data_IF_629647545471
#
_entry.id   IF_629647545471
#
_cell.length_a   1.000
_cell.length_b   1.000
_cell.length_c   1.000
_cell.angle_alpha   90.00
_cell.angle_beta   90.00
_cell.angle_gamma   90.00
#
_symmetry.space_group_name_H-M   'P 1'
#
loop_
_entity.id
_entity.type
_entity.pdbx_description
1 polymer ?
#
# COMPACT_ATOMS: atom_id res chain seq x y z
N UNK A 1 4.15 -12.21 -2.63
CA UNK A 1 5.36 -11.82 -1.83
C UNK A 1 5.18 -11.77 -0.75
N UNK A 2 6.09 -12.33 0.03
CA UNK A 2 6.37 -12.65 1.93
C UNK A 2 6.15 -11.98 2.24
N UNK A 3 6.57 -10.43 2.36
CA UNK A 3 6.40 -9.17 2.77
C UNK A 3 5.44 -8.32 3.25
N UNK A 4 4.11 -9.03 1.94
CA UNK A 4 2.43 -8.61 2.47
C UNK A 4 1.75 -9.80 2.68
N UNK A 5 2.59 -10.34 2.90
CA UNK A 5 1.89 -12.18 3.45
C UNK A 5 2.02 -12.57 4.64
N UNK A 6 3.53 -12.77 4.89
CA UNK A 6 4.02 -13.64 6.31
C UNK A 6 3.33 -12.15 7.49
N UNK A 7 3.55 -11.07 7.57
CA UNK A 7 3.01 -10.53 8.40
C UNK A 7 1.53 -10.47 8.92
N UNK A 8 0.58 -10.61 7.83
CA UNK A 8 -0.40 -10.88 8.02
C UNK A 8 -0.75 -12.43 8.83
N UNK A 9 -0.37 -12.90 8.00
CA UNK A 9 -0.52 -14.51 8.78
C UNK A 9 0.06 -14.58 10.23
N UNK A 10 1.47 -14.25 10.99
CA UNK A 10 1.23 -13.85 12.17
C UNK A 10 0.29 -13.61 12.98
N UNK A 11 -0.84 -12.45 12.80
CA UNK A 11 -1.99 -11.95 13.42
C UNK A 11 -2.60 -13.13 13.61
N UNK A 12 -3.02 -14.32 13.29
CA UNK A 12 -3.42 -15.27 13.59
C UNK A 12 -2.85 -16.30 14.70
N UNK A 13 -1.50 -15.46 15.13
CA UNK A 13 -1.05 -16.30 16.79
C UNK A 13 -1.51 -15.29 17.56
N UNK A 14 -2.45 -14.33 17.71
CA UNK A 14 -2.83 -13.22 18.31
C UNK A 14 -4.49 -13.26 18.58
N UNK A 15 -4.54 -14.06 17.37
CA UNK A 15 -6.30 -14.70 17.78
C UNK A 15 -7.22 -14.10 16.75
N UNK A 16 -6.30 -13.68 15.59
CA UNK A 16 -7.34 -12.45 14.51
C UNK A 16 -7.41 -13.93 13.13
N UNK A 17 -8.73 -14.30 12.97
CA UNK A 17 -8.73 -14.96 11.66
C UNK A 17 -8.45 -14.31 10.44
N UNK A 18 -7.24 -14.85 9.93
CA UNK A 18 -6.63 -14.51 8.76
C UNK A 18 -7.16 -15.57 7.55
N UNK A 19 -8.08 -14.77 6.06
CA UNK A 19 -8.35 -15.43 5.41
C UNK A 19 -7.18 -15.08 4.02
N UNK A 20 -6.78 -16.10 3.39
CA UNK A 20 -5.96 -15.95 2.30
C UNK A 20 -6.83 -15.78 0.94
N UNK A 21 -6.52 -14.90 0.13
CA UNK A 21 -7.00 -14.03 -1.17
C UNK A 21 -6.25 -15.09 -2.11
N UNK A 22 -5.89 -16.57 -2.56
CA UNK A 22 -5.72 -16.96 -3.40
C UNK A 22 -5.54 -16.84 -5.17
N UNK A 23 -4.37 -17.00 -6.11
CA UNK A 23 -4.42 -16.66 -7.16
C UNK A 23 -5.12 -17.65 -7.77
N UNK A 24 -5.35 -17.84 -9.15
CA UNK A 24 -5.81 -18.70 -9.32
C UNK A 24 -4.73 -19.54 -10.20
N UNK A 25 -4.37 -20.86 -10.31
CA UNK A 25 -3.28 -21.63 -9.87
C UNK A 25 -3.34 -21.78 -11.96
N UNK A 26 -4.17 -21.49 -12.67
CA UNK A 26 -3.99 -21.57 -14.28
C UNK A 26 -3.52 -20.43 -14.86
N UNK A 27 -4.04 -19.19 -14.36
CA UNK A 27 -3.84 -17.75 -14.81
C UNK A 27 -3.09 -17.07 -14.14
N UNK A 28 -2.53 -17.40 -12.75
CA UNK A 28 -1.40 -16.77 -11.87
C UNK A 28 -2.12 -15.09 -11.56
N UNK A 29 -3.56 -15.49 -11.81
CA UNK A 29 -4.59 -13.79 -11.39
C UNK A 29 -5.51 -14.34 -10.32
N UNK A 30 -5.73 -13.19 -9.51
CA UNK A 30 -6.61 -12.93 -8.13
C UNK A 30 -7.59 -12.68 -8.49
N UNK A 31 -8.74 -13.73 -8.61
CA UNK A 31 -10.06 -13.73 -9.51
C UNK A 31 -10.96 -12.08 -8.12
N UNK A 32 -11.76 -11.26 -8.63
CA UNK A 32 -12.63 -10.29 -7.71
C UNK A 32 -14.04 -11.64 -7.09
N UNK A 33 -14.46 -12.63 -7.59
CA UNK A 33 -15.36 -13.45 -7.21
C UNK A 33 -14.79 -13.93 -6.08
N UNK A 34 -13.34 -14.56 -6.10
CA UNK A 34 -13.13 -15.40 -5.22
C UNK A 34 -12.82 -13.97 -3.80
N UNK A 35 -12.18 -13.35 -3.83
CA UNK A 35 -12.60 -12.22 -2.71
C UNK A 35 -14.05 -12.04 -2.18
N UNK A 36 -14.68 -11.72 -3.37
CA UNK A 36 -16.22 -11.48 -2.39
C UNK A 36 -16.55 -12.89 -1.64
N UNK A 37 -15.93 -13.95 -2.01
CA UNK A 37 -16.68 -15.10 -1.28
C UNK A 37 -15.64 -15.25 0.53
N UNK A 38 -14.90 -14.09 0.21
CA UNK A 38 -14.09 -14.38 1.92
C UNK A 38 -14.49 -13.08 2.31
N UNK A 39 -15.05 -11.93 1.89
CA UNK A 39 -15.16 -10.90 2.77
C UNK A 39 -17.17 -10.87 3.27
N UNK A 40 -17.29 -10.30 4.19
CA UNK A 40 -18.38 -10.33 5.63
C UNK A 40 -17.94 -9.05 6.08
N UNK A 41 -18.90 -8.97 7.25
CA UNK A 41 -18.44 -7.93 8.06
C UNK A 41 -17.80 -7.90 9.42
N UNK A 42 -17.29 -8.99 9.19
CA UNK A 42 -15.99 -9.27 9.70
C UNK A 42 -14.95 -8.74 9.68
N UNK A 43 -14.42 -8.66 8.30
CA UNK A 43 -13.43 -8.15 7.61
C UNK A 43 -12.94 -6.66 8.17
N UNK A 44 -11.93 -6.72 8.48
CA UNK A 44 -11.41 -5.57 8.51
C UNK A 44 -10.44 -4.79 8.18
N UNK A 45 -9.60 -5.55 7.22
CA UNK A 45 -8.27 -5.12 7.04
C UNK A 45 -8.34 -6.15 5.60
N UNK A 46 -8.45 -5.97 4.58
CA UNK A 46 -7.92 -6.27 3.05
C UNK A 46 -6.60 -5.76 2.63
N UNK A 47 -5.69 -7.09 3.04
CA UNK A 47 -4.00 -6.50 2.01
C UNK A 47 -3.76 -7.14 0.79
N UNK A 48 -3.72 -6.35 0.02
CA UNK A 48 -2.93 -6.88 -2.07
C UNK A 48 -2.35 -6.15 -2.23
N UNK A 49 -1.76 -7.01 -3.50
CA UNK A 49 -0.76 -5.87 -4.09
C UNK A 49 -1.30 -5.07 -4.95
N UNK A 50 -0.84 -3.95 -5.87
CA UNK A 50 -1.13 -3.20 -6.70
C UNK A 50 -0.72 -3.98 -8.31
N UNK A 51 0.74 -4.60 -8.32
CA UNK A 51 0.95 -5.70 -9.55
C UNK A 51 1.57 -6.55 -8.66
N UNK A 52 1.71 -7.95 -9.42
CA UNK A 52 2.81 -9.20 -8.95
C UNK A 52 4.38 -8.64 -9.08
N UNK A 53 4.84 -8.92 -8.76
CA UNK A 53 6.31 -9.17 -8.58
C UNK A 53 6.93 -9.99 -9.57
N UNK A 54 5.98 -11.19 -9.87
CA UNK A 54 6.28 -12.47 -10.55
C UNK A 54 5.94 -12.68 -12.07
N UNK A 55 4.24 -12.22 -11.94
CA UNK A 55 4.01 -12.18 -13.23
C UNK A 55 3.74 -11.09 -13.61
N UNK A 56 3.89 -9.82 -12.99
CA UNK A 56 3.48 -8.35 -13.83
C UNK A 56 2.34 -7.98 -14.17
N UNK A 57 0.89 -9.26 -13.40
CA UNK A 57 0.16 -8.63 -13.36
C UNK A 57 -0.62 -7.52 -12.46
N UNK A 58 -1.56 -6.42 -12.81
CA UNK A 58 -2.07 -5.00 -12.36
C UNK A 58 -3.43 -5.50 -11.90
N UNK A 59 -3.59 -5.30 -10.43
CA UNK A 59 -5.06 -5.40 -10.08
C UNK A 59 -5.73 -4.46 -10.00
N UNK A 60 -6.98 -4.79 -10.07
CA UNK A 60 -8.16 -3.75 -9.99
C UNK A 60 -8.27 -2.91 -9.11
N UNK A 61 -7.39 -2.22 -8.59
CA UNK A 61 -7.34 -1.70 -7.12
C UNK A 61 -8.47 -0.69 -6.51
N UNK A 62 -9.26 -0.13 -7.73
CA UNK A 62 -10.42 0.70 -7.39
C UNK A 62 -12.00 -0.11 -7.40
N UNK A 63 -11.64 -1.51 -7.76
CA UNK A 63 -12.79 -2.40 -7.57
C UNK A 63 -12.47 -3.19 -6.18
N UNK A 64 -11.19 -3.44 -6.18
CA UNK A 64 -11.09 -3.85 -4.34
C UNK A 64 -11.42 -3.22 -3.96
N UNK A 65 -10.92 -1.65 -4.00
CA UNK A 65 -11.82 -0.66 -2.45
C UNK A 65 -12.96 -0.93 -2.58
N UNK A 66 -13.80 -0.62 -3.46
CA UNK A 66 -15.06 -0.85 -3.78
C UNK A 66 -15.48 -2.39 -2.54
N UNK A 67 -15.25 -2.85 -2.87
CA UNK A 67 -15.78 -4.53 -2.22
C UNK A 67 -15.58 -4.64 -0.93
N UNK A 68 -14.35 -4.18 -0.49
CA UNK A 68 -13.71 -3.99 0.90
C UNK A 68 -14.34 -2.87 1.62
N UNK A 69 -14.71 -1.67 0.86
CA UNK A 69 -15.12 -0.53 1.57
C UNK A 69 -16.60 -1.06 2.27
N UNK A 70 -17.67 -1.68 1.05
CA UNK A 70 -18.93 -2.09 1.21
C UNK A 70 -19.17 -3.22 2.65
N UNK A 71 -18.39 -4.28 3.04
CA UNK A 71 -18.38 -4.66 4.20
C UNK A 71 -17.48 -3.80 5.56
N UNK A 72 -16.62 -2.50 5.24
CA UNK A 72 -16.68 -1.91 6.15
C UNK A 72 -15.23 -2.32 6.48
N UNK A 73 -14.43 -3.13 5.64
CA UNK A 73 -13.11 -3.03 5.76
C UNK A 73 -12.03 -1.68 4.82
N UNK A 74 -10.75 -1.75 6.21
CA UNK A 74 -9.71 -0.91 5.33
C UNK A 74 -8.69 -1.90 4.22
N UNK A 75 -8.25 -0.82 3.22
CA UNK A 75 -7.59 -1.43 2.10
C UNK A 75 -6.47 -1.12 2.03
N UNK A 76 -5.54 -1.82 2.09
CA UNK A 76 -3.68 -1.77 2.22
C UNK A 76 -3.38 -2.20 1.15
N UNK A 77 -2.77 -1.78 0.52
CA UNK A 77 -1.87 -1.89 -0.89
C UNK A 77 -1.06 -2.05 -0.88
N UNK A 78 -0.16 -3.06 -0.89
CA UNK A 78 1.73 -3.08 -1.27
C UNK A 78 1.68 -2.49 -3.11
N UNK A 79 1.98 -1.26 -3.75
CA UNK A 79 2.37 -0.84 -4.21
C UNK A 79 3.80 -0.91 -4.99
N UNK A 80 4.69 -1.98 -4.56
CA UNK A 80 5.89 -1.78 -4.32
C UNK A 80 6.83 -2.25 -5.86
N UNK A 81 5.62 -2.91 -6.62
CA UNK A 81 5.76 -3.64 -7.65
C UNK A 81 5.21 -2.26 -9.31
N UNK A 82 4.42 -1.65 -8.74
CA UNK A 82 3.92 -0.80 -9.46
C UNK A 82 4.66 0.61 -9.38
N UNK A 83 4.46 1.47 -8.25
CA UNK A 83 5.19 2.52 -8.37
C UNK A 83 6.27 2.95 -9.24
N UNK A 84 7.30 2.17 -9.53
CA UNK A 84 8.23 2.65 -10.71
C UNK A 84 7.79 2.60 -11.84
N UNK A 85 6.79 2.19 -12.03
CA UNK A 85 6.16 2.40 -13.63
C UNK A 85 5.17 3.83 -13.95
N UNK A 86 4.84 4.76 -13.00
CA UNK A 86 4.02 5.34 -12.74
C UNK A 86 3.72 5.31 -11.43
N UNK A 87 4.04 6.83 -11.03
CA UNK A 87 2.89 6.79 -9.31
C UNK A 87 1.82 6.89 -9.81
N UNK A 88 1.11 6.13 -8.42
CA UNK A 88 -0.71 6.15 -8.51
C UNK A 88 -1.52 7.23 -8.03
N UNK A 89 -2.60 7.48 -8.62
CA UNK A 89 -3.43 8.16 -8.73
C UNK A 89 -3.91 7.67 -7.17
N UNK A 90 -4.37 7.89 -5.87
CA UNK A 90 -4.59 7.06 -4.82
C UNK A 90 -5.71 8.08 -4.47
N UNK A 91 -6.20 9.06 -5.01
CA UNK A 91 -7.52 9.61 -4.78
C UNK A 91 -8.55 8.34 -5.62
N UNK A 92 -7.81 8.32 -6.85
CA UNK A 92 -8.92 7.12 -8.18
C UNK A 92 -8.73 5.99 -7.27
N UNK A 93 -8.18 5.38 -6.92
CA UNK A 93 -7.38 3.74 -6.34
C UNK A 93 -8.54 3.84 -5.23
N UNK A 94 -8.89 4.82 -4.01
CA UNK A 94 -9.53 4.54 -3.10
C UNK A 94 -8.70 3.79 -2.05
N UNK A 95 -7.48 3.69 -2.11
CA UNK A 95 -7.10 2.81 -1.11
C UNK A 95 -6.79 3.49 0.37
N UNK A 96 -6.78 3.02 1.07
CA UNK A 96 -6.50 3.39 2.58
C UNK A 96 -5.19 3.83 2.95
N UNK A 97 -4.55 3.00 2.34
CA UNK A 97 -3.27 2.34 2.99
C UNK A 97 -2.55 1.74 1.64
N UNK A 98 -1.60 2.88 1.62
CA UNK A 98 -0.62 2.61 0.02
C UNK A 98 0.94 2.78 0.30
N UNK A 99 1.60 1.42 0.05
CA UNK A 99 3.23 1.39 0.46
C UNK A 99 3.99 0.99 -0.55
N UNK A 100 5.11 2.01 -0.78
CA UNK A 100 5.95 1.11 -2.03
C UNK A 100 7.14 1.92 -1.63
N UNK A 101 8.52 1.09 -1.92
CA UNK A 101 9.93 1.42 -1.80
C UNK A 101 11.03 2.61 -2.78
N UNK A 102 10.75 3.44 -2.09
CA UNK A 102 11.68 4.60 -2.93
C UNK A 102 13.06 4.05 -3.65
N UNK A 103 13.76 3.18 -3.14
CA UNK A 103 14.92 3.09 -3.66
C UNK A 103 14.39 1.77 -5.31
N UNK A 104 13.31 1.37 -4.93
CA UNK A 104 12.47 0.72 -6.42
C UNK A 104 11.85 2.00 -7.85
N UNK A 105 11.83 3.07 -6.88
CA UNK A 105 11.44 4.06 -7.65
C UNK A 105 11.88 5.05 -8.07
N UNK A 106 13.48 5.12 -8.17
CA UNK A 106 14.38 5.71 -8.38
C UNK A 106 14.90 6.99 -7.85
N UNK A 107 14.63 6.24 -6.30
CA UNK A 107 14.82 7.74 -5.18
C UNK A 107 15.54 7.00 -3.79
N UNK A 108 15.99 7.17 -2.75
CA UNK A 108 16.71 6.83 -1.60
C UNK A 108 16.04 5.40 -1.05
N UNK A 109 17.11 4.75 -0.26
CA UNK A 109 16.99 3.14 0.65
C UNK A 109 15.47 3.63 1.78
N UNK A 110 14.49 3.90 1.04
CA UNK A 110 13.61 4.61 1.71
C UNK A 110 11.99 3.85 1.69
N UNK A 111 11.42 3.56 2.59
CA UNK A 111 9.85 2.62 2.50
C UNK A 111 9.15 4.05 2.68
N UNK A 112 7.98 4.30 1.24
CA UNK A 112 6.99 5.45 1.61
C UNK A 112 5.92 4.66 1.84
N UNK A 113 4.89 5.41 2.73
CA UNK A 113 3.42 5.56 3.06
C UNK A 113 2.86 6.26 3.36
N UNK A 114 1.62 5.48 1.96
CA UNK A 114 0.37 6.91 2.17
C UNK A 114 -0.68 6.42 2.89
N UNK A 115 -0.94 6.93 3.74
CA UNK A 115 -2.46 7.10 4.44
C UNK A 115 -3.74 8.22 4.64
N UNK A 116 -5.05 7.54 4.36
CA UNK A 116 -5.81 8.49 4.58
C UNK A 116 -5.68 9.48 6.09
N UNK A 117 -5.73 10.26 6.28
CA UNK A 117 -5.91 11.44 7.43
C UNK A 117 -6.69 10.79 8.37
N UNK A 118 -7.70 10.90 8.23
CA UNK A 118 -9.10 10.34 9.29
C UNK A 118 -8.70 8.72 9.80
N UNK A 119 -7.94 7.43 9.24
CA UNK A 119 -6.95 6.42 9.19
C UNK A 119 -6.68 6.80 10.44
N UNK A 120 -5.41 7.45 9.73
CA UNK A 120 -4.15 7.87 10.55
C UNK A 120 -4.04 8.45 12.03
N UNK A 121 -5.73 9.15 12.21
CA UNK A 121 -5.81 9.87 13.48
C UNK A 121 -6.46 8.64 14.30
N UNK A 122 -7.21 7.58 13.43
CA UNK A 122 -7.54 6.71 14.60
C UNK A 122 -6.97 5.72 14.95
N UNK A 123 -5.84 5.45 14.40
CA UNK A 123 -4.83 4.34 14.64
C UNK A 123 -3.58 4.85 15.97
N UNK A 124 -3.16 4.07 16.70
CA UNK A 124 -2.28 4.23 17.72
C UNK A 124 -1.13 5.29 17.60
N UNK A 125 -0.86 6.07 18.26
CA UNK A 125 0.61 6.67 17.95
C UNK A 125 2.26 5.52 17.83
N UNK A 126 2.46 6.01 17.00
CA UNK A 126 3.51 4.81 16.91
C UNK A 126 4.80 5.54 17.35
N UNK A 127 4.89 6.50 17.27
CA UNK A 127 6.30 7.69 16.85
C UNK A 127 6.06 8.11 18.59
N UNK A 128 7.17 8.67 19.22
CA UNK A 128 7.48 9.60 20.79
C UNK A 128 5.87 10.30 20.82
N UNK A 129 5.84 9.90 22.01
CA UNK A 129 4.57 10.46 22.72
C UNK A 129 4.39 12.34 23.09
N UNK A 130 5.25 12.54 22.66
CA UNK A 130 4.85 14.33 22.90
C UNK A 130 4.80 14.44 21.02
N UNK A 131 4.38 13.56 20.33
CA UNK A 131 4.67 13.81 18.88
C UNK A 131 2.49 13.78 18.82
N UNK A 132 2.10 13.09 19.43
CA UNK A 132 0.76 12.51 19.41
C UNK A 132 -0.01 13.23 18.60
N UNK A 133 -0.35 14.42 18.87
CA UNK A 133 -1.14 16.05 18.46
C UNK A 133 -0.75 16.17 16.81
N UNK A 134 0.76 15.47 16.61
CA UNK A 134 1.23 15.55 15.14
C UNK A 134 0.79 14.88 14.07
N UNK A 135 -0.06 14.76 13.36
CA UNK A 135 -0.34 13.53 12.48
C UNK A 135 0.46 12.78 11.51
N UNK A 136 1.68 13.48 11.00
CA UNK A 136 2.62 13.33 10.16
C UNK A 136 3.81 12.65 11.38
N UNK A 137 3.93 12.62 12.27
CA UNK A 137 5.04 11.83 12.75
C UNK A 137 4.06 10.79 14.20
N UNK A 138 3.10 10.64 13.97
CA UNK A 138 2.51 9.35 14.82
C UNK A 138 2.51 8.08 14.14
N UNK A 139 3.36 8.01 12.73
CA UNK A 139 3.25 6.62 12.30
C UNK A 139 4.60 6.23 11.72
N UNK A 140 5.98 7.81 12.51
CA UNK A 140 6.96 7.61 11.89
C UNK A 140 7.74 6.78 12.93
N UNK A 141 8.44 6.02 12.97
CA UNK A 141 9.41 5.92 14.24
C UNK A 141 10.56 6.78 14.60
N UNK A 142 10.79 6.39 16.24
CA UNK A 142 11.66 7.34 16.53
C UNK A 142 13.37 7.77 15.64
N UNK A 143 14.02 8.73 15.36
CA UNK A 143 15.15 8.83 14.83
C UNK A 143 14.92 8.39 13.46
N UNK A 144 13.99 8.92 12.43
CA UNK A 144 13.98 8.81 11.34
C UNK A 144 15.07 9.82 9.97
N UNK A 145 15.96 9.06 9.25
CA UNK A 145 16.65 9.22 8.20
C UNK A 145 16.10 10.64 7.43
N UNK A 146 16.39 11.97 8.24
CA UNK A 146 16.03 13.07 7.62
C UNK A 146 16.23 13.63 6.26
N UNK A 147 17.57 13.02 5.56
CA UNK A 147 18.03 13.29 4.81
C UNK A 147 17.43 12.64 3.91
N UNK A 148 17.42 11.36 3.96
CA UNK A 148 16.62 10.16 3.01
C UNK A 148 15.39 10.13 2.46
N UNK A 149 14.49 11.25 3.43
CA UNK A 149 13.15 11.33 3.54
C UNK A 149 13.23 12.88 2.59
N UNK A 150 13.46 13.73 2.52
CA UNK A 150 14.10 14.95 2.33
C UNK A 150 14.57 14.67 0.75
N UNK A 151 15.81 13.64 0.32
CA UNK A 151 15.86 13.08 -0.94
C UNK A 151 14.76 12.30 -1.69
N UNK A 152 13.79 11.61 -0.90
CA UNK A 152 12.92 10.97 -1.37
C UNK A 152 11.50 12.37 -2.80
N UNK A 153 11.32 13.61 -2.38
CA UNK A 153 11.00 14.26 -3.09
C UNK A 153 11.57 14.22 -4.58
N UNK A 154 13.29 13.84 -4.37
CA UNK A 154 13.76 13.83 -5.85
C UNK A 154 12.97 13.30 -7.22
N UNK A 155 12.68 11.76 -6.29
CA UNK A 155 11.34 11.30 -7.51
C UNK A 155 10.88 12.11 -8.31
N UNK A 156 9.89 12.66 -8.17
CA UNK A 156 9.00 13.85 -8.26
C UNK A 156 9.64 14.29 -9.72
N UNK A 157 10.58 15.07 -8.89
CA UNK A 157 11.61 15.71 -9.45
C UNK A 157 12.49 15.17 -11.03
N UNK A 158 12.77 13.71 -10.78
CA UNK A 158 13.34 13.03 -11.44
C UNK A 158 12.33 12.41 -13.20
N UNK A 159 10.96 11.98 -12.39
CA UNK A 159 10.20 11.97 -13.15
C UNK A 159 9.52 12.82 -14.28
N UNK A 160 9.19 13.83 -13.86
CA UNK A 160 9.07 15.56 -14.43
C UNK A 160 10.06 15.53 -15.46
N UNK A 161 11.13 15.69 -14.82
CA UNK A 161 12.05 15.53 -15.66
C UNK A 161 11.93 14.56 -17.56
N UNK A 162 11.91 13.28 -16.86
CA UNK A 162 11.76 12.21 -18.25
C UNK A 162 10.99 12.55 -19.02
N UNK A 163 9.62 12.66 -18.21
CA UNK A 163 8.45 13.25 -18.73
C UNK A 163 8.91 14.52 -19.69
N UNK A 164 9.36 14.99 -19.48
CA UNK A 164 9.49 16.13 -20.54
C UNK A 164 10.63 16.01 -21.46
N UNK A 165 10.95 14.72 -21.50
CA UNK A 165 11.82 14.54 -22.51
C UNK A 165 11.16 13.38 -23.43
N UNK A 166 10.19 12.73 -23.31
CA UNK A 166 9.27 12.45 -23.72
C UNK A 166 8.78 12.68 -25.39
N UNK A 167 8.52 12.31 -26.55
CA UNK A 167 8.04 13.30 -27.31
C UNK A 167 6.98 13.38 -27.46
N UNK A 168 6.41 14.22 -27.79
CA UNK A 168 4.55 14.77 -27.62
C UNK A 168 3.77 13.11 -28.45
N UNK A 169 2.99 12.55 -27.84
CA UNK A 169 1.95 11.46 -28.43
C UNK A 169 1.08 12.10 -29.43
#
# INVERSE_FOLDING_TARGET
>A
HEANTGNWRRLAERGMEVREWQVDPETARLSLDSLDALLDEKVKLVAAPHCSNIVGDINPVAEIAARAHAVGAVLAIDGVSYAPHGLPDLAALGADIYFFSAYKTYGPHQGVMAIRPDLARALPNQGHFFNDAKLRYRLTPAGPDHAQIAATAGIVDYLEQVAALAPAS
#
